data_IF_482596968362
#
_entry.id   IF_482596968362
#
_cell.length_a   1.000
_cell.length_b   1.000
_cell.length_c   1.000
_cell.angle_alpha   90.00
_cell.angle_beta   90.00
_cell.angle_gamma   90.00
#
_symmetry.space_group_name_H-M   'P 1'
#
loop_
_entity.id
_entity.type
_entity.pdbx_description
1 polymer ?
#
# COMPACT_ATOMS: atom_id res chain seq x y z
N UNK A 1 15.54 37.05 17.29
CA UNK A 1 15.41 35.88 16.73
C UNK A 1 14.98 34.98 18.00
N UNK A 2 14.30 34.05 18.11
CA UNK A 2 13.53 33.29 17.60
C UNK A 2 11.65 33.62 17.91
N UNK A 3 10.89 33.20 17.08
CA UNK A 3 10.25 32.05 17.33
C UNK A 3 9.33 32.13 16.12
N UNK A 4 9.24 31.65 14.99
CA UNK A 4 7.84 31.52 14.03
C UNK A 4 8.05 30.03 13.49
N UNK A 5 9.15 29.77 14.15
CA UNK A 5 8.83 28.10 13.39
C UNK A 5 7.59 27.26 13.14
N UNK A 6 6.69 28.07 13.69
CA UNK A 6 5.35 27.49 14.21
C UNK A 6 4.50 27.40 12.70
N UNK A 7 4.39 28.41 12.13
CA UNK A 7 3.53 28.71 10.71
C UNK A 7 3.31 27.80 9.68
N UNK A 8 4.33 27.29 9.24
CA UNK A 8 4.25 26.20 8.10
C UNK A 8 4.06 24.99 9.02
N UNK A 9 3.36 24.42 9.68
CA UNK A 9 2.78 23.12 9.99
C UNK A 9 2.29 22.53 8.69
N UNK A 10 3.51 21.89 8.00
CA UNK A 10 3.35 21.36 7.14
C UNK A 10 2.37 20.31 7.13
N UNK A 11 1.07 20.08 6.62
CA UNK A 11 -0.37 19.40 6.63
C UNK A 11 0.34 18.29 6.46
N UNK A 12 0.53 17.67 7.33
CA UNK A 12 1.29 16.02 7.13
C UNK A 12 -0.37 15.21 7.17
N UNK A 13 -0.18 14.09 6.28
CA UNK A 13 0.61 13.95 4.84
C UNK A 13 0.58 15.05 3.95
N UNK A 14 1.42 15.18 3.11
CA UNK A 14 1.73 16.00 1.79
C UNK A 14 0.35 15.39 1.01
N UNK A 15 -0.40 16.11 -0.18
CA UNK A 15 -0.94 15.13 -1.08
C UNK A 15 0.13 14.30 -1.75
N UNK A 16 1.38 14.70 -2.59
CA UNK A 16 2.54 13.95 -2.77
C UNK A 16 2.39 12.78 -1.82
N UNK A 17 2.83 12.97 -0.79
CA UNK A 17 3.08 11.56 0.29
C UNK A 17 2.13 10.96 0.17
N UNK A 18 0.15 11.19 0.20
CA UNK A 18 -0.94 10.54 -0.06
C UNK A 18 -0.65 9.78 -1.49
N UNK A 19 -0.34 10.27 -2.61
CA UNK A 19 -0.04 9.67 -4.08
C UNK A 19 0.85 8.36 -3.69
N UNK A 20 2.18 8.36 -3.28
CA UNK A 20 3.04 7.47 -3.27
C UNK A 20 2.82 6.81 -2.31
N UNK A 21 1.86 6.97 -0.95
CA UNK A 21 1.61 5.35 -0.28
C UNK A 21 0.75 4.97 -1.10
N UNK A 22 -0.22 5.27 -1.76
CA UNK A 22 -1.23 4.74 -2.91
C UNK A 22 -0.53 4.16 -3.92
N UNK A 23 0.56 4.76 -4.49
CA UNK A 23 0.74 3.71 -5.32
C UNK A 23 1.76 2.46 -4.85
N UNK A 24 2.73 2.64 -3.42
CA UNK A 24 2.95 1.67 -2.60
C UNK A 24 2.18 0.36 -2.21
N UNK A 25 1.46 0.90 -1.99
CA UNK A 25 -0.12 0.04 -1.89
C UNK A 25 -0.58 -0.73 -2.96
N UNK A 26 -0.43 -0.46 -4.23
CA UNK A 26 -1.30 -0.94 -5.51
C UNK A 26 0.15 -2.02 -5.67
N UNK A 27 1.55 -1.77 -5.69
CA UNK A 27 2.40 -2.23 -5.73
C UNK A 27 2.12 -3.57 -4.82
N UNK A 28 2.03 -3.39 -3.29
CA UNK A 28 2.14 -3.86 -2.36
C UNK A 28 1.49 -5.41 -2.93
N UNK A 29 -0.26 -5.07 -3.22
CA UNK A 29 -1.27 -6.20 -3.82
C UNK A 29 -1.05 -6.91 -4.87
N UNK A 30 -0.01 -6.35 -6.01
CA UNK A 30 0.38 -7.30 -7.14
C UNK A 30 1.49 -7.96 -6.55
N UNK A 31 2.47 -7.61 -5.63
CA UNK A 31 3.32 -8.27 -5.24
C UNK A 31 2.79 -9.40 -3.86
N UNK A 32 2.08 -9.27 -3.48
CA UNK A 32 1.48 -10.24 -2.73
C UNK A 32 0.62 -10.82 -3.29
N UNK A 33 0.03 -11.06 -4.09
CA UNK A 33 -0.80 -11.96 -5.38
C UNK A 33 0.13 -13.04 -5.70
N UNK A 34 1.33 -12.30 -6.38
CA UNK A 34 2.84 -13.14 -6.97
C UNK A 34 3.25 -13.84 -6.02
N UNK A 35 3.96 -13.51 -5.09
CA UNK A 35 4.83 -14.11 -4.16
C UNK A 35 4.06 -14.21 -2.33
N UNK A 36 3.00 -14.09 -2.45
CA UNK A 36 2.38 -14.50 -1.23
C UNK A 36 2.46 -13.38 -0.13
N UNK A 37 3.61 -12.02 0.20
CA UNK A 37 3.65 -11.20 0.96
C UNK A 37 4.64 -10.63 0.79
N UNK A 38 4.20 -8.65 0.58
CA UNK A 38 4.87 -7.74 0.45
C UNK A 38 4.82 -6.61 1.48
N UNK A 39 5.89 -6.07 1.68
CA UNK A 39 5.71 -4.68 2.39
C UNK A 39 6.82 -3.63 2.41
N UNK A 40 6.49 -2.45 2.05
CA UNK A 40 7.80 -1.55 2.42
C UNK A 40 7.25 -0.26 3.22
N UNK A 41 8.59 0.33 3.58
CA UNK A 41 7.98 1.94 4.47
C UNK A 41 8.50 3.32 3.64
N UNK A 42 7.99 4.09 3.68
CA UNK A 42 7.69 5.35 2.99
C UNK A 42 7.33 6.68 4.34
N UNK A 43 8.29 7.12 4.54
CA UNK A 43 8.31 8.51 5.63
C UNK A 43 6.94 8.37 6.52
N UNK A 44 7.70 7.53 7.51
CA UNK A 44 6.93 6.89 8.65
C UNK A 44 5.89 6.34 8.13
N UNK A 45 5.35 6.15 6.87
CA UNK A 45 3.96 4.92 6.76
C UNK A 45 4.59 3.30 6.61
N UNK A 46 3.87 2.28 6.54
CA UNK A 46 4.05 1.09 6.67
C UNK A 46 3.35 0.41 5.81
N UNK A 47 3.51 0.04 4.88
CA UNK A 47 2.84 -0.37 3.58
C UNK A 47 2.76 -2.27 3.82
N UNK A 48 1.35 -2.95 3.93
CA UNK A 48 1.63 -4.84 3.90
C UNK A 48 0.93 -4.80 3.46
N UNK A 49 1.15 -6.00 2.34
CA UNK A 49 -0.04 -6.82 1.63
C UNK A 49 0.38 -8.61 2.16
N UNK A 50 -0.95 -9.12 2.20
CA UNK A 50 -0.37 -10.20 2.30
C UNK A 50 -1.69 -11.50 1.64
N UNK A 51 -1.36 -12.20 0.41
CA UNK A 51 -2.19 -12.90 0.10
C UNK A 51 -2.84 -14.07 1.31
N UNK A 52 -4.00 -14.30 0.82
CA UNK A 52 -5.28 -15.02 1.36
C UNK A 52 -4.51 -16.25 1.52
N UNK A 53 -4.29 -17.55 1.55
CA UNK A 53 -3.93 -18.70 0.77
C UNK A 53 -3.35 -19.09 -0.39
N UNK A 54 -2.82 -20.75 -1.00
CA UNK A 54 -2.12 -20.63 -1.56
C UNK A 54 -1.80 -19.76 -2.89
N UNK A 55 -1.38 -19.73 -3.91
CA UNK A 55 -0.81 -19.40 -5.25
C UNK A 55 -2.23 -20.52 -5.74
N UNK A 56 -3.06 -19.65 -6.58
CA UNK A 56 -4.27 -20.19 -7.46
C UNK A 56 -3.24 -19.81 -9.20
N UNK A 57 -3.81 -20.47 -10.14
CA UNK A 57 -3.60 -20.13 -11.54
C UNK A 57 -3.76 -19.01 -12.15
N UNK A 58 -3.19 -18.37 -13.02
CA UNK A 58 -3.00 -17.37 -13.60
C UNK A 58 -4.51 -16.05 -13.71
N UNK A 59 -5.54 -16.91 -13.98
CA UNK A 59 -7.25 -16.19 -13.54
C UNK A 59 -8.36 -16.80 -12.53
N UNK A 60 -7.36 -17.41 -11.42
CA UNK A 60 -8.15 -17.04 -10.15
C UNK A 60 -8.02 -16.02 -9.28
N UNK A 61 -9.52 -15.56 -8.42
CA UNK A 61 -9.18 -14.55 -7.71
C UNK A 61 -8.88 -14.91 -6.55
N UNK A 62 -7.83 -14.06 -6.26
CA UNK A 62 -7.25 -14.39 -5.01
C UNK A 62 -7.62 -13.31 -4.01
N UNK A 63 -7.83 -13.59 -2.34
CA UNK A 63 -8.39 -12.35 -1.51
C UNK A 63 -6.68 -12.18 -0.94
N UNK A 64 -6.64 -11.03 -0.45
CA UNK A 64 -5.04 -10.11 -0.65
C UNK A 64 -5.48 -8.83 0.74
N UNK A 65 -5.13 -9.08 2.24
CA UNK A 65 -5.05 -8.46 2.81
C UNK A 65 -3.90 -7.33 2.62
N UNK A 66 -4.49 -6.17 2.77
CA UNK A 66 -3.58 -4.58 2.82
C UNK A 66 -3.64 -4.16 4.24
N UNK A 67 -2.56 -3.88 4.60
CA UNK A 67 -2.88 -2.76 6.05
C UNK A 67 -1.89 -1.54 5.71
N UNK A 68 -2.30 -0.30 5.65
CA UNK A 68 -1.55 0.98 5.89
C UNK A 68 -1.11 1.41 7.52
N UNK A 69 -0.32 1.62 7.85
CA UNK A 69 0.09 2.09 9.28
C UNK A 69 1.15 3.33 9.46
N UNK A 70 0.95 4.15 10.19
CA UNK A 70 1.54 5.54 10.34
C UNK A 70 2.35 5.15 11.89
N UNK A 71 4.03 5.20 12.28
CA UNK A 71 3.62 4.52 13.19
C UNK A 71 3.40 3.36 13.84
N UNK A 72 3.02 3.41 14.57
CA UNK A 72 1.98 2.57 15.75
C UNK A 72 0.53 2.26 15.50
N UNK A 73 -0.03 3.19 14.60
CA UNK A 73 -1.33 3.56 14.26
C UNK A 73 -1.72 2.81 12.96
N UNK A 74 -2.73 1.83 12.88
CA UNK A 74 -3.29 1.42 11.34
C UNK A 74 -4.02 2.45 11.27
N UNK A 75 -3.59 3.34 10.11
CA UNK A 75 -4.82 3.78 9.57
C UNK A 75 -5.71 3.50 8.53
N UNK A 76 -4.96 2.53 7.89
CA UNK A 76 -5.92 1.96 6.88
C UNK A 76 -6.06 0.24 6.92
N UNK A 77 -6.98 -0.77 6.76
CA UNK A 77 -7.31 -1.79 6.66
C UNK A 77 -8.40 -2.35 5.69
N UNK A 78 -7.71 -3.15 4.29
CA UNK A 78 -8.74 -3.71 3.64
C UNK A 78 -8.65 -4.87 3.19
N UNK A 79 -9.81 -5.36 2.48
CA UNK A 79 -9.50 -6.98 1.68
C UNK A 79 -9.55 -6.67 0.32
N UNK A 80 -8.62 -7.35 -1.13
CA UNK A 80 -9.10 -7.18 -2.10
C UNK A 80 -8.81 -8.57 -2.40
N UNK A 81 -10.07 -8.21 -3.18
CA UNK A 81 -10.45 -10.17 -4.40
C UNK A 81 -9.32 -9.17 -5.44
N UNK A 82 -8.17 -9.51 -5.73
CA UNK A 82 -7.27 -9.53 -7.16
C UNK A 82 -7.36 -10.67 -7.61
N UNK A 83 -7.55 -10.52 -8.92
CA UNK A 83 -7.22 -11.49 -10.22
C UNK A 83 -5.38 -11.60 -10.75
N UNK A 84 -4.41 -12.58 -10.97
CA UNK A 84 -3.39 -12.00 -11.73
C UNK A 84 -3.50 -11.44 -12.79
N UNK A 85 -4.06 -11.70 -13.66
CA UNK A 85 -4.20 -10.90 -15.25
C UNK A 85 -4.93 -9.55 -15.07
N UNK A 86 -5.74 -8.98 -13.90
CA UNK A 86 -5.67 -7.54 -13.99
C UNK A 86 -4.43 -7.06 -12.97
N UNK A 87 -3.57 -7.53 -12.77
CA UNK A 87 -2.48 -7.53 -11.69
C UNK A 87 -1.34 -6.84 -13.10
N UNK A 88 -1.78 -7.14 -14.51
CA UNK A 88 -0.74 -7.65 -15.45
C UNK A 88 -1.17 -6.56 -16.66
N UNK A 89 -1.94 -5.67 -16.44
CA UNK A 89 -2.14 -4.74 -17.69
C UNK A 89 -1.03 -3.58 -17.74
N UNK A 90 -0.12 -3.85 -18.73
CA UNK A 90 0.47 -2.71 -19.37
C UNK A 90 -0.75 -2.23 -20.06
N UNK A 91 -0.78 -0.89 -20.20
CA UNK A 91 -1.48 -0.05 -21.21
C UNK A 91 -0.61 -0.61 -22.88
N UNK A 92 -1.47 -1.27 -23.59
CA UNK A 92 -0.70 -1.13 -24.73
C UNK A 92 -1.19 0.18 -25.93
#
# INVERSE_FOLDING_TARGET
>A
MPVDAAAELACFPSTEEVRMVRSIALLALKEAVRHGRWGASFHGFRVQAQRQGPARGFAAFTEVSLSVSLGQAVVARFRVTANYASAMEPNA
#
